data_IF_601058205898
#
_entry.id   IF_601058205898
#
_cell.length_a   1.000
_cell.length_b   1.000
_cell.length_c   1.000
_cell.angle_alpha   90.00
_cell.angle_beta   90.00
_cell.angle_gamma   90.00
#
_symmetry.space_group_name_H-M   'P 1'
#
loop_
_entity.id
_entity.type
_entity.pdbx_description
1 polymer ?
#
# COMPACT_ATOMS: atom_id res chain seq x y z
N UNK A 1 14.49 11.91 -10.02
CA UNK A 1 13.19 11.22 -10.10
C UNK A 1 12.76 9.78 -9.10
N UNK A 2 11.88 9.87 -8.22
CA UNK A 2 11.29 8.69 -7.36
C UNK A 2 11.79 7.70 -7.76
N UNK A 3 11.97 7.11 -7.02
CA UNK A 3 12.31 5.12 -7.03
C UNK A 3 11.78 4.97 -6.44
N UNK A 4 10.49 3.47 -6.94
CA UNK A 4 10.25 2.55 -5.73
C UNK A 4 10.85 1.25 -5.83
N UNK A 5 10.67 0.74 -4.79
CA UNK A 5 10.37 -1.01 -5.17
C UNK A 5 9.10 -1.01 -5.00
N UNK A 6 8.83 -2.54 -5.56
CA UNK A 6 7.68 -3.54 -4.92
C UNK A 6 7.53 -4.32 -4.06
N UNK A 7 6.88 -4.24 -2.91
CA UNK A 7 7.01 -5.30 -2.13
C UNK A 7 5.74 -6.26 -1.97
N UNK A 8 5.90 -7.72 -2.05
CA UNK A 8 5.01 -8.37 -2.22
C UNK A 8 4.75 -9.43 -0.69
N UNK A 9 3.62 -9.06 -0.25
CA UNK A 9 3.42 -9.69 1.24
C UNK A 9 1.92 -11.19 1.06
N UNK A 10 2.12 -11.91 0.39
CA UNK A 10 1.57 -12.78 0.10
C UNK A 10 1.47 -13.46 1.39
N UNK A 11 -0.03 -14.36 1.99
CA UNK A 11 -0.20 -14.84 2.95
C UNK A 11 1.02 -16.55 3.30
N UNK A 12 0.77 -16.57 1.88
CA UNK A 12 2.03 -17.72 1.48
C UNK A 12 3.76 -17.72 2.10
N UNK A 13 3.52 -16.48 1.57
CA UNK A 13 5.17 -15.96 1.86
C UNK A 13 5.65 -15.40 3.30
N UNK A 14 4.68 -15.35 4.13
CA UNK A 14 4.65 -15.63 6.13
C UNK A 14 5.94 -16.29 6.27
N UNK A 15 6.14 -17.29 5.76
CA UNK A 15 7.27 -17.89 6.50
C UNK A 15 8.95 -17.53 5.74
N UNK A 16 8.84 -17.25 4.91
CA UNK A 16 10.13 -16.14 4.15
C UNK A 16 11.04 -15.74 5.38
N UNK A 17 11.98 -15.69 5.50
CA UNK A 17 13.45 -15.01 6.29
C UNK A 17 12.70 -13.53 5.76
N UNK A 18 12.70 -13.15 4.58
CA UNK A 18 13.11 -11.62 4.29
C UNK A 18 11.77 -11.38 3.57
N UNK A 19 11.46 -10.43 3.52
CA UNK A 19 10.73 -9.44 2.37
C UNK A 19 10.98 -8.97 0.94
N UNK A 20 9.93 -10.41 0.47
CA UNK A 20 9.99 -10.24 -1.35
C UNK A 20 9.56 -8.78 -1.93
N UNK A 21 10.18 -8.55 -2.93
CA UNK A 21 10.23 -7.51 -3.62
C UNK A 21 10.07 -7.99 -5.37
N UNK A 22 9.43 -7.48 -6.28
CA UNK A 22 9.65 -7.50 -7.48
C UNK A 22 11.15 -7.11 -8.42
N UNK A 23 11.64 -8.01 -8.88
CA UNK A 23 12.37 -7.72 -10.17
C UNK A 23 12.21 -6.59 -10.98
N UNK A 24 13.50 -6.22 -11.73
CA UNK A 24 12.88 -5.13 -12.67
C UNK A 24 12.14 -6.12 -14.00
N UNK A 25 11.67 -4.99 -14.32
CA UNK A 25 10.53 -5.94 -15.86
C UNK A 25 9.92 -6.77 -15.42
N UNK A 26 9.18 -6.52 -14.19
CA UNK A 26 8.68 -8.05 -14.00
C UNK A 26 8.93 -9.61 -13.68
N UNK A 27 9.93 -9.81 -13.52
CA UNK A 27 11.20 -10.67 -13.79
C UNK A 27 11.08 -11.49 -12.83
N UNK A 28 10.07 -11.94 -12.53
CA UNK A 28 10.31 -12.30 -11.02
C UNK A 28 10.27 -11.41 -9.52
N UNK A 29 10.74 -12.45 -8.70
CA UNK A 29 11.34 -12.26 -6.99
C UNK A 29 12.38 -12.32 -6.72
N UNK A 30 12.80 -11.56 -5.68
CA UNK A 30 14.03 -11.37 -4.93
C UNK A 30 14.05 -10.63 -3.83
N UNK A 31 15.26 -10.96 -2.96
CA UNK A 31 15.32 -10.88 -1.72
C UNK A 31 16.01 -9.60 -1.77
N UNK A 32 17.11 -9.36 -2.32
CA UNK A 32 18.15 -8.82 -1.88
C UNK A 32 18.36 -7.40 -2.54
N UNK A 33 17.55 -6.30 -2.17
CA UNK A 33 17.74 -4.88 -2.44
C UNK A 33 18.72 -4.27 -3.68
N UNK A 34 19.75 -5.10 -4.47
CA UNK A 34 20.38 -5.15 -5.41
C UNK A 34 20.04 -5.71 -6.79
N UNK A 35 19.38 -6.83 -6.33
CA UNK A 35 18.11 -7.61 -7.31
C UNK A 35 16.78 -7.20 -7.81
N UNK A 36 16.11 -6.52 -6.60
CA UNK A 36 15.30 -5.88 -6.62
C UNK A 36 14.85 -4.67 -8.05
N UNK A 37 13.66 -4.70 -8.58
CA UNK A 37 13.43 -3.66 -9.67
C UNK A 37 13.20 -2.06 -9.35
N UNK A 38 13.42 -0.86 -9.71
CA UNK A 38 13.21 0.45 -9.67
C UNK A 38 12.51 0.98 -10.74
N UNK A 39 11.07 1.10 -9.77
CA UNK A 39 10.33 1.05 -10.71
C UNK A 39 10.18 2.78 -10.93
N UNK A 40 9.56 3.59 -11.82
CA UNK A 40 9.23 5.00 -12.03
C UNK A 40 8.02 5.23 -11.44
N UNK A 41 7.93 7.00 -10.56
CA UNK A 41 6.28 7.07 -10.70
C UNK A 41 4.86 6.88 -11.27
N UNK A 42 5.61 7.36 -12.91
CA UNK A 42 4.56 7.24 -13.80
C UNK A 42 4.69 5.88 -14.22
N UNK A 43 5.11 4.94 -14.26
CA UNK A 43 5.06 3.77 -14.58
C UNK A 43 3.82 3.01 -13.08
N UNK A 44 4.07 3.41 -12.50
CA UNK A 44 3.09 3.01 -11.12
C UNK A 44 1.97 3.18 -11.28
N UNK A 45 1.74 4.66 -11.81
CA UNK A 45 0.63 5.22 -11.48
C UNK A 45 -0.43 4.68 -12.88
N UNK A 46 0.78 4.36 -14.25
CA UNK A 46 -0.35 3.86 -15.38
C UNK A 46 -0.58 2.53 -15.07
N UNK A 47 0.46 1.43 -14.17
CA UNK A 47 -0.13 -0.03 -14.30
C UNK A 47 -0.92 -0.25 -12.23
N UNK A 48 -1.54 0.59 -12.32
CA UNK A 48 -1.66 0.92 -10.40
C UNK A 48 -2.50 -0.50 -10.20
N UNK A 49 -3.26 -1.21 -10.95
CA UNK A 49 -3.86 -2.35 -10.39
C UNK A 49 -3.17 -3.08 -10.52
N UNK A 50 -1.95 -3.21 -11.58
CA UNK A 50 -1.01 -4.68 -10.96
C UNK A 50 -0.34 -4.29 -9.98
N UNK A 51 0.19 -3.52 -9.38
CA UNK A 51 1.17 -3.39 -8.70
C UNK A 51 0.97 -2.97 -7.19
N UNK A 52 -0.70 -2.72 -7.25
CA UNK A 52 -1.58 -2.59 -5.96
C UNK A 52 -2.35 -3.92 -6.16
N UNK A 53 -2.04 -4.43 -4.53
CA UNK A 53 -3.29 -5.30 -4.67
C UNK A 53 -3.60 -5.90 -3.45
N UNK A 54 -4.64 -5.94 -3.07
CA UNK A 54 -4.98 -6.56 -1.44
C UNK A 54 -5.81 -8.23 -2.14
N UNK A 55 -5.61 -8.87 -0.92
CA UNK A 55 -6.46 -10.54 -0.41
C UNK A 55 -6.79 -9.84 0.76
N UNK A 56 -8.51 -9.97 0.86
CA UNK A 56 -9.56 -9.41 1.16
C UNK A 56 -9.15 -8.18 1.89
N UNK A 57 -8.92 -7.68 3.48
CA UNK A 57 -8.31 -6.69 3.88
C UNK A 57 -7.48 -6.06 3.64
N UNK A 58 -5.94 -7.13 3.26
CA UNK A 58 -4.85 -6.82 4.09
C UNK A 58 -4.02 -6.48 2.25
N UNK A 59 -3.37 -5.27 2.55
CA UNK A 59 -2.23 -4.83 1.61
C UNK A 59 -1.30 -6.03 1.10
N UNK A 60 -1.75 -6.79 0.14
CA UNK A 60 -0.35 -8.10 -0.20
C UNK A 60 0.61 -7.33 -0.86
N UNK A 61 0.72 -6.43 -1.86
CA UNK A 61 1.24 -5.85 -3.04
C UNK A 61 0.89 -4.35 -3.58
N UNK A 62 2.38 -3.92 -3.11
CA UNK A 62 2.12 -2.36 -3.29
C UNK A 62 3.72 -1.40 -3.61
N UNK A 63 3.94 -1.00 -4.37
CA UNK A 63 5.13 0.03 -4.05
C UNK A 63 5.42 1.34 -3.29
N UNK A 64 6.64 0.79 -2.36
CA UNK A 64 7.38 1.54 -1.52
C UNK A 64 8.47 2.25 -1.93
N UNK A 65 8.58 3.93 -1.23
CA UNK A 65 9.84 4.13 -1.94
C UNK A 65 10.97 4.28 -1.34
N UNK A 66 11.93 3.74 -2.48
CA UNK A 66 13.25 3.22 -2.63
C UNK A 66 14.09 3.51 -1.19
N UNK A 67 14.55 4.60 -1.14
CA UNK A 67 14.93 4.89 -0.04
C UNK A 67 14.55 4.43 1.70
N UNK A 68 12.90 4.45 1.64
CA UNK A 68 12.80 3.91 2.97
C UNK A 68 13.11 2.70 3.39
N UNK A 69 12.97 1.56 2.18
CA UNK A 69 13.71 0.52 1.89
C UNK A 69 14.52 0.04 2.68
N UNK A 70 15.31 0.94 1.52
CA UNK A 70 17.03 0.81 1.52
C UNK A 70 17.76 0.93 3.38
N UNK A 71 16.70 1.82 3.90
CA UNK A 71 17.00 2.47 5.56
C UNK A 71 16.82 1.34 6.64
N UNK A 72 16.13 0.23 6.15
CA UNK A 72 15.47 -1.01 6.78
C UNK A 72 16.23 -2.38 5.88
N UNK A 73 17.29 -2.03 5.16
CA UNK A 73 17.91 -3.00 4.91
C UNK A 73 18.91 -3.68 5.99
N UNK A 74 19.63 -4.57 5.80
CA UNK A 74 20.62 -5.45 6.66
C UNK A 74 21.28 -6.96 5.92
N UNK A 75 22.51 -6.97 6.28
CA UNK A 75 22.68 -7.98 5.63
C UNK A 75 22.19 -9.68 5.69
N UNK A 76 21.69 -10.68 4.96
CA UNK A 76 21.68 -12.14 5.02
C UNK A 76 22.40 -12.54 5.68
N UNK A 77 21.45 -13.53 6.15
CA UNK A 77 22.33 -14.37 7.45
C UNK A 77 22.87 -15.48 6.77
N UNK A 78 24.38 -15.73 7.01
CA UNK A 78 24.84 -16.82 6.42
C UNK A 78 24.30 -17.66 5.79
N UNK A 79 24.50 -18.35 4.49
CA UNK A 79 23.93 -19.28 3.56
C UNK A 79 22.09 -19.54 3.49
N UNK A 80 21.99 -17.96 3.62
CA UNK A 80 20.57 -17.88 3.33
C UNK A 80 20.19 -17.91 1.81
N UNK A 81 20.95 -16.79 1.43
CA UNK A 81 21.42 -16.73 -0.43
C UNK A 81 22.33 -16.55 -0.38
N UNK A 82 22.56 -16.78 -2.43
CA UNK A 82 23.82 -17.98 -2.48
C UNK A 82 24.85 -16.28 -2.87
N UNK A 83 26.12 -16.19 -2.31
CA UNK A 83 27.10 -15.46 -2.08
C UNK A 83 26.54 -14.61 -0.50
N UNK A 84 25.70 -14.65 -0.20
CA UNK A 84 25.10 -14.09 1.09
C UNK A 84 24.64 -12.13 0.41
N UNK A 85 24.32 -12.21 -1.13
CA UNK A 85 24.17 -10.69 -1.28
C UNK A 85 23.21 -10.22 -0.59
N UNK A 86 23.61 -8.73 0.25
CA UNK A 86 22.76 -8.08 0.39
C UNK A 86 22.71 -6.55 -0.02
N UNK A 87 22.20 -5.57 0.44
CA UNK A 87 20.91 -6.07 1.50
C UNK A 87 19.58 -6.93 1.21
N UNK A 88 19.35 -7.29 2.64
CA UNK A 88 17.39 -7.50 2.48
C UNK A 88 16.90 -6.87 3.72
N UNK A 89 15.66 -7.36 3.37
CA UNK A 89 14.88 -6.49 4.72
C UNK A 89 14.19 -7.71 5.65
N UNK A 90 14.36 -7.97 6.79
CA UNK A 90 13.76 -9.28 7.38
C UNK A 90 12.42 -8.98 7.46
N UNK A 91 11.39 -10.61 7.78
CA UNK A 91 10.18 -10.69 7.35
C UNK A 91 9.79 -10.78 8.72
N UNK A 92 9.38 -9.49 9.57
CA UNK A 92 9.22 -9.30 10.66
C UNK A 92 8.04 -8.50 10.55
N UNK A 93 6.60 -8.74 11.87
CA UNK A 93 5.95 -8.10 11.70
C UNK A 93 5.84 -6.54 11.55
N UNK A 94 6.90 -6.13 12.27
CA UNK A 94 7.07 -4.76 12.32
C UNK A 94 7.50 -4.14 10.93
N UNK A 95 8.44 -5.17 10.71
CA UNK A 95 8.66 -4.32 8.81
C UNK A 95 7.33 -4.72 8.30
N UNK A 96 6.88 -5.46 8.07
CA UNK A 96 5.56 -5.59 7.23
C UNK A 96 4.54 -4.55 7.36
N UNK A 97 4.28 -4.14 8.66
CA UNK A 97 3.19 -2.87 9.68
C UNK A 97 3.73 -1.22 9.00
N UNK A 98 5.67 -1.62 9.04
CA UNK A 98 5.79 -0.18 8.41
C UNK A 98 5.95 0.32 6.92
N UNK A 99 6.02 -1.10 6.14
CA UNK A 99 5.79 -1.39 4.92
C UNK A 99 4.67 -0.78 4.26
N UNK A 100 3.59 -1.12 4.99
CA UNK A 100 1.95 -0.86 4.19
C UNK A 100 2.02 0.34 4.83
N UNK A 101 2.88 0.82 5.97
CA UNK A 101 1.92 2.41 6.22
C UNK A 101 2.67 3.47 5.08
N UNK A 102 3.75 3.07 4.40
CA UNK A 102 4.55 3.73 3.56
C UNK A 102 4.20 3.38 2.23
N UNK A 103 3.37 2.63 1.76
CA UNK A 103 2.88 2.58 0.45
C UNK A 103 2.41 3.41 -0.07
N UNK A 104 3.30 3.76 -1.45
CA UNK A 104 2.80 4.36 -2.52
C UNK A 104 1.24 4.60 -2.91
N UNK A 105 0.36 5.45 -2.68
CA UNK A 105 -0.54 5.38 -3.06
C UNK A 105 -1.00 6.79 -4.00
N UNK A 106 -0.92 6.43 -5.34
CA UNK A 106 -1.37 7.79 -6.14
C UNK A 106 -2.76 8.35 -5.73
N UNK A 107 -3.18 9.41 -6.49
CA UNK A 107 -4.09 10.15 -6.25
C UNK A 107 -5.13 9.64 -6.63
N UNK A 108 -4.50 8.87 -8.48
CA UNK A 108 -6.10 8.03 -8.97
C UNK A 108 -6.66 6.62 -8.33
N UNK A 109 -5.65 6.53 -7.11
CA UNK A 109 -6.48 5.43 -6.39
C UNK A 109 -7.38 6.35 -5.25
N UNK A 110 -7.29 7.65 -4.86
CA UNK A 110 -8.01 8.27 -3.80
C UNK A 110 -9.03 8.84 -4.14
N UNK A 111 -9.01 9.08 -5.69
CA UNK A 111 -11.07 9.08 -6.42
C UNK A 111 -11.68 8.35 -6.70
N UNK A 112 -10.69 7.08 -6.09
CA UNK A 112 -11.80 5.82 -6.15
C UNK A 112 -12.14 5.16 -4.84
N UNK A 113 -11.81 6.25 -4.04
CA UNK A 113 -12.02 5.99 -2.08
C UNK A 113 -13.21 6.73 -2.06
N UNK A 114 -14.07 7.89 -2.97
CA UNK A 114 -15.06 8.93 -3.22
C UNK A 114 -15.57 8.35 -1.69
N UNK A 115 -15.21 9.49 -0.54
CA UNK A 115 -15.76 8.91 1.03
C UNK A 115 -17.58 9.16 1.05
N UNK A 116 -17.86 7.59 1.31
CA UNK A 116 -19.19 7.53 1.47
C UNK A 116 -19.40 8.37 2.82
N UNK A 117 -19.10 9.51 2.92
CA UNK A 117 -19.70 10.55 3.75
C UNK A 117 -21.68 10.78 3.70
N UNK A 118 -22.90 9.89 3.12
CA UNK A 118 -23.86 9.90 2.96
C UNK A 118 -24.79 9.32 3.71
N UNK A 119 -24.56 8.85 4.80
CA UNK A 119 -24.87 7.90 5.36
C UNK A 119 -25.03 7.90 7.15
N UNK A 120 -24.06 8.69 7.50
CA UNK A 120 -24.07 9.12 8.91
C UNK A 120 -24.45 10.65 9.47
N UNK A 121 -25.46 11.10 9.25
CA UNK A 121 -26.19 12.28 9.45
C UNK A 121 -25.52 13.05 10.73
N UNK A 122 -24.80 12.76 11.88
CA UNK A 122 -24.61 12.76 12.72
C UNK A 122 -22.60 13.13 12.86
N UNK A 123 -21.69 14.95 12.82
CA UNK A 123 -20.51 13.96 13.16
C UNK A 123 -20.11 13.87 14.69
N UNK A 124 -18.71 13.50 14.64
CA UNK A 124 -18.29 13.02 15.70
C UNK A 124 -18.10 14.45 16.42
N UNK A 125 -17.87 14.74 17.82
CA UNK A 125 -18.10 15.52 18.58
C UNK A 125 -16.45 16.41 18.54
N UNK A 126 -16.33 16.79 17.72
CA UNK A 126 -14.60 18.15 17.84
C UNK A 126 -14.46 18.33 16.37
N UNK A 127 -15.25 18.70 15.88
CA UNK A 127 -14.55 19.76 14.93
C UNK A 127 -15.89 20.61 14.11
N UNK A 128 -16.21 21.53 13.94
CA UNK A 128 -16.73 22.19 13.32
C UNK A 128 -16.03 22.87 12.07
N UNK A 129 -15.81 22.81 10.97
CA UNK A 129 -15.26 23.87 9.99
C UNK A 129 -16.09 23.27 8.75
N UNK A 130 -16.26 24.49 8.03
CA UNK A 130 -17.20 24.44 6.72
C UNK A 130 -16.03 24.34 5.53
N UNK A 131 -16.74 23.47 4.48
CA UNK A 131 -16.88 23.23 3.08
C UNK A 131 -15.73 23.77 2.60
N UNK A 132 -14.73 22.99 1.87
CA UNK A 132 -14.36 22.93 0.56
C UNK A 132 -13.25 22.48 0.17
N UNK A 133 -13.58 21.12 -0.98
CA UNK A 133 -12.87 20.11 -0.86
C UNK A 133 -11.28 20.40 -1.79
N UNK A 134 -10.69 21.45 -2.25
CA UNK A 134 -9.44 21.94 -2.31
C UNK A 134 -8.59 22.01 -1.01
N UNK A 135 -9.09 22.52 -0.12
CA UNK A 135 -8.32 22.90 1.12
C UNK A 135 -7.39 21.81 1.60
N UNK A 136 -7.73 20.60 1.85
CA UNK A 136 -7.73 19.60 2.34
C UNK A 136 -6.47 18.84 2.13
N UNK A 137 -5.80 19.64 0.69
CA UNK A 137 -4.70 18.57 0.44
C UNK A 137 -3.00 19.10 1.05
N UNK A 138 -3.35 20.49 1.37
CA UNK A 138 -2.13 21.20 2.05
C UNK A 138 -2.14 20.50 3.91
N UNK A 139 -3.40 20.52 4.13
CA UNK A 139 -3.69 19.60 5.58
C UNK A 139 -3.15 18.55 5.38
N UNK A 140 -3.49 17.36 4.69
CA UNK A 140 -3.20 15.80 4.50
C UNK A 140 -1.92 16.04 4.30
N UNK A 141 -1.22 16.45 3.44
CA UNK A 141 0.50 16.75 3.09
C UNK A 141 1.25 17.19 4.71
N UNK A 142 0.51 18.38 5.12
CA UNK A 142 1.33 18.91 6.74
C UNK A 142 0.90 17.73 8.20
N UNK A 143 -0.31 17.36 7.93
CA UNK A 143 -0.40 15.74 9.03
C UNK A 143 0.00 15.20 8.79
N UNK A 144 0.67 14.18 7.87
CA UNK A 144 1.66 12.90 7.35
C UNK A 144 2.88 13.48 7.22
N UNK A 145 3.72 15.05 7.41
CA UNK A 145 4.50 15.02 7.55
C UNK A 145 5.08 15.57 9.39
N UNK A 146 3.65 15.80 9.66
CA UNK A 146 4.02 16.18 11.35
C UNK A 146 3.73 14.84 12.43
N UNK A 147 3.42 13.72 11.53
CA UNK A 147 3.28 12.55 12.17
C UNK A 147 1.82 12.09 13.06
N UNK A 148 0.84 13.03 12.18
CA UNK A 148 -0.65 13.20 13.30
C UNK A 148 -1.30 11.83 12.83
N UNK A 149 -0.84 11.09 11.58
CA UNK A 149 -2.10 9.56 11.49
C UNK A 149 -1.26 8.37 12.11
N UNK A 150 -1.48 8.98 13.43
CA UNK A 150 -1.09 7.46 14.24
C UNK A 150 -2.61 6.24 14.79
N UNK A 151 -2.93 5.71 13.92
CA UNK A 151 -3.79 4.85 13.84
C UNK A 151 -5.29 5.20 13.05
N UNK A 152 -6.08 4.84 12.68
CA UNK A 152 -7.18 4.84 12.28
C UNK A 152 -7.93 4.90 10.96
N UNK A 153 -6.44 4.68 10.04
CA UNK A 153 -7.51 5.10 8.15
C UNK A 153 -7.60 3.64 7.28
N UNK A 154 -6.86 2.61 8.60
CA UNK A 154 -7.66 1.32 8.02
C UNK A 154 -8.18 0.40 8.72
N UNK A 155 -9.50 0.98 9.43
CA UNK A 155 -10.36 0.16 9.84
C UNK A 155 -11.78 0.61 9.73
N UNK A 156 -11.76 1.36 8.42
CA UNK A 156 -12.74 1.60 7.51
C UNK A 156 -13.42 0.91 6.50
N UNK A 157 -12.69 -0.23 6.53
CA UNK A 157 -13.02 -1.38 5.44
C UNK A 157 -13.76 -2.81 5.79
N UNK A 158 -13.96 -2.68 7.42
CA UNK A 158 -14.75 -3.55 7.63
C UNK A 158 -16.19 -3.93 7.23
N UNK A 159 -16.62 -3.38 6.68
CA UNK A 159 -17.95 -3.08 6.68
C UNK A 159 -19.09 -2.41 5.60
N UNK A 160 -18.31 -3.07 4.11
CA UNK A 160 -18.57 -2.50 2.97
C UNK A 160 -19.52 -4.30 2.91
N UNK A 161 -21.29 -3.96 2.64
CA UNK A 161 -22.15 -5.10 2.33
C UNK A 161 -21.67 -5.74 1.48
N UNK A 162 -22.23 -7.30 1.40
CA UNK A 162 -21.90 -7.70 -0.15
C UNK A 162 -22.55 -7.57 -1.00
N UNK A 163 -22.27 -7.11 -2.01
CA UNK A 163 -22.98 -6.46 -3.10
C UNK A 163 -23.02 -8.22 -3.96
N UNK A 164 -24.26 -7.92 -3.50
CA UNK A 164 -24.93 -9.62 -4.75
C UNK A 164 -25.12 -8.42 -5.73
N UNK A 165 -25.17 -9.26 -6.56
CA UNK A 165 -25.66 -8.94 -8.19
C UNK A 165 -26.95 -8.88 -8.12
N UNK A 166 -27.63 -7.59 -8.18
CA UNK A 166 -29.04 -7.72 -8.78
C UNK A 166 -28.83 -7.79 -10.02
N UNK A 167 -29.61 -8.98 -10.45
CA UNK A 167 -29.55 -9.29 -12.47
C UNK A 167 -30.61 -8.53 -12.48
N UNK A 168 -30.82 -7.71 -13.61
CA UNK A 168 -31.61 -6.78 -13.86
C UNK A 168 -32.44 -8.14 -14.93
N UNK A 169 -33.57 -8.77 -14.41
CA UNK A 169 -34.56 -9.77 -15.60
C UNK A 169 -35.71 -8.22 -15.51
N UNK A 170 -35.70 -8.01 -16.90
CA UNK A 170 -36.93 -7.25 -17.38
C UNK A 170 -38.01 -8.55 -17.64
N UNK A 171 -39.10 -8.21 -16.99
CA UNK A 171 -40.21 -9.26 -17.42
C UNK A 171 -41.35 -8.19 -17.80
N UNK A 172 -41.91 -8.11 -19.27
CA UNK A 172 -43.32 -7.74 -19.65
C UNK A 172 -43.95 -8.75 -19.91
N UNK A 173 -45.10 -8.61 -19.07
CA UNK A 173 -46.38 -9.09 -20.07
C UNK A 173 -47.44 -8.30 -19.34
#
# INVERSE_FOLDING_TARGET
MSQYYIADLRPEWRANPYITFWRANNSGYAYPLSWAGRYGQAELIEAINYYWKRDGQSLIRFPIHHALVKARGTDPAPGIIDSNVGPVVPNTPANRRILRRRAFIPEALLSKFEVVTDRFNHPPRCFRARSAAAARWADYSAAREAGWYTDGFYAYLADSPKVTEVETGKVTR
#
